data_IF_123177473244
#
_entry.id   IF_123177473244
#
_cell.length_a   1.000
_cell.length_b   1.000
_cell.length_c   1.000
_cell.angle_alpha   90.00
_cell.angle_beta   90.00
_cell.angle_gamma   90.00
#
_symmetry.space_group_name_H-M   'P 1'
#
loop_
_entity.id
_entity.type
_entity.pdbx_description
1 polymer ?
#
# COMPACT_ATOMS: atom_id res chain seq x y z
N UNK A 1 -11.43 -21.66 -52.84
CA UNK A 1 -11.19 -20.55 -54.16
C UNK A 1 -10.64 -19.52 -53.89
N UNK A 2 -9.30 -19.12 -53.98
CA UNK A 2 -9.00 -17.87 -53.88
C UNK A 2 -9.66 -16.91 -54.36
N UNK A 3 -9.94 -15.19 -53.32
CA UNK A 3 -9.80 -13.69 -54.60
C UNK A 3 -9.04 -12.84 -53.03
N UNK A 4 -7.61 -12.53 -53.87
CA UNK A 4 -7.39 -11.74 -53.30
C UNK A 4 -7.44 -10.29 -53.30
N UNK A 5 -7.36 -9.22 -52.29
CA UNK A 5 -7.01 -8.07 -52.42
C UNK A 5 -6.31 -7.92 -50.95
N UNK A 6 -5.59 -6.66 -51.48
CA UNK A 6 -4.47 -6.29 -49.74
C UNK A 6 -5.41 -5.36 -49.33
N UNK A 7 -6.09 -5.34 -48.28
CA UNK A 7 -6.86 -4.57 -47.18
C UNK A 7 -5.24 -3.46 -46.53
N UNK A 8 -4.85 -2.30 -47.24
CA UNK A 8 -4.25 -1.45 -46.59
C UNK A 8 -4.95 -1.08 -45.53
N UNK A 9 -4.24 -1.15 -44.45
CA UNK A 9 -4.53 -0.22 -43.40
C UNK A 9 -4.36 0.75 -42.67
N UNK A 10 -5.14 1.87 -43.41
CA UNK A 10 -4.63 3.17 -42.90
C UNK A 10 -4.60 3.24 -41.74
N UNK A 11 -3.59 3.61 -41.17
CA UNK A 11 -3.49 3.53 -39.78
C UNK A 11 -3.55 5.35 -39.56
N UNK A 12 -4.75 5.80 -39.47
CA UNK A 12 -4.88 7.23 -38.94
C UNK A 12 -5.83 7.19 -37.68
N UNK A 13 -4.61 7.64 -36.77
CA UNK A 13 -5.17 8.32 -35.28
C UNK A 13 -4.63 7.91 -34.15
N UNK A 14 -3.62 8.10 -33.30
CA UNK A 14 -3.32 7.49 -31.89
C UNK A 14 -4.27 8.36 -31.19
N UNK A 15 -4.94 7.52 -30.61
CA UNK A 15 -5.92 8.08 -28.96
C UNK A 15 -5.40 7.89 -27.62
N UNK A 16 -5.00 9.85 -27.63
CA UNK A 16 -4.11 9.31 -26.49
C UNK A 16 -5.49 10.13 -25.56
N UNK A 17 -4.93 9.14 -23.80
CA UNK A 17 -5.88 9.51 -22.71
C UNK A 17 -5.53 9.97 -21.65
N UNK A 18 -6.37 10.97 -20.97
CA UNK A 18 -5.46 11.39 -19.62
C UNK A 18 -6.54 11.43 -18.74
N UNK A 19 -6.52 11.48 -17.67
CA UNK A 19 -7.29 11.72 -16.42
C UNK A 19 -8.33 13.68 -16.25
N UNK A 20 -9.77 13.38 -16.08
CA UNK A 20 -10.67 14.51 -16.15
C UNK A 20 -11.70 14.09 -17.43
N UNK A 21 -12.70 12.97 -16.44
CA UNK A 21 -14.47 12.79 -17.06
C UNK A 21 -14.23 12.65 -18.81
N UNK A 22 -14.63 11.61 -18.94
CA UNK A 22 -15.43 10.83 -19.40
C UNK A 22 -14.96 9.46 -19.90
N UNK A 23 -15.75 8.12 -19.45
CA UNK A 23 -15.29 6.87 -18.44
C UNK A 23 -14.87 5.74 -19.79
N UNK A 24 -13.36 5.76 -19.62
CA UNK A 24 -12.87 4.03 -20.04
C UNK A 24 -12.72 3.60 -18.77
N UNK A 25 -13.59 2.60 -18.71
CA UNK A 25 -13.07 1.63 -17.12
C UNK A 25 -12.02 1.03 -17.13
N UNK A 26 -10.80 1.52 -16.18
CA UNK A 26 -9.43 0.80 -16.19
C UNK A 26 -9.28 0.74 -14.59
N UNK A 27 -10.04 -1.00 -14.21
CA UNK A 27 -9.89 -1.53 -12.75
C UNK A 27 -8.86 -0.30 -12.00
N UNK A 28 -9.89 0.38 -10.95
CA UNK A 28 -9.01 1.06 -9.61
C UNK A 28 -8.60 2.64 -10.27
N UNK A 29 -8.63 2.61 -11.33
CA UNK A 29 -8.20 4.03 -11.57
C UNK A 29 -9.22 4.97 -13.26
N UNK A 30 -9.41 6.06 -13.12
CA UNK A 30 -10.35 6.93 -13.71
C UNK A 30 -9.27 7.32 -15.13
N UNK A 31 -9.68 7.07 -16.33
CA UNK A 31 -8.84 7.58 -17.87
C UNK A 31 -9.62 8.05 -18.35
N UNK A 32 -9.04 9.42 -19.29
CA UNK A 32 -10.26 10.27 -19.91
C UNK A 32 -9.97 10.39 -21.39
N UNK A 33 -10.93 10.55 -22.26
CA UNK A 33 -9.77 10.16 -23.63
C UNK A 33 -9.81 11.92 -23.86
N UNK A 34 -8.25 12.56 -24.25
CA UNK A 34 -8.33 13.59 -24.58
C UNK A 34 -9.01 14.12 -26.10
N UNK A 35 -8.66 13.03 -26.89
CA UNK A 35 -9.60 12.63 -28.09
C UNK A 35 -10.85 12.79 -28.38
N UNK A 36 -11.56 13.11 -29.29
CA UNK A 36 -13.06 12.93 -29.30
C UNK A 36 -13.25 12.89 -31.03
N UNK A 37 -12.80 11.34 -31.48
CA UNK A 37 -12.99 10.89 -32.81
C UNK A 37 -14.06 10.66 -33.26
N UNK A 38 -14.74 11.23 -34.39
CA UNK A 38 -16.02 10.67 -35.11
C UNK A 38 -16.44 9.50 -35.45
N UNK A 39 -16.37 8.55 -34.21
CA UNK A 39 -16.00 7.21 -34.42
C UNK A 39 -17.53 6.61 -34.43
N UNK A 40 -17.99 7.34 -33.94
CA UNK A 40 -19.41 6.44 -33.48
C UNK A 40 -19.64 5.23 -32.27
N UNK A 41 -20.24 4.32 -32.09
CA UNK A 41 -20.22 3.39 -31.02
C UNK A 41 -18.81 2.06 -31.37
N UNK A 42 -18.45 1.79 -29.82
CA UNK A 42 -17.32 1.27 -29.69
C UNK A 42 -18.07 -0.07 -29.41
N UNK A 43 -17.91 -0.92 -30.46
CA UNK A 43 -18.46 -2.29 -30.06
C UNK A 43 -17.35 -3.71 -29.44
N UNK A 44 -16.47 -2.92 -29.57
CA UNK A 44 -15.71 -4.37 -28.91
C UNK A 44 -14.35 -3.52 -28.78
N UNK A 45 -13.78 -3.82 -27.62
CA UNK A 45 -12.67 -3.81 -26.76
C UNK A 45 -11.61 -4.37 -26.98
N UNK A 46 -10.11 -4.62 -26.85
CA UNK A 46 -9.31 -5.40 -26.42
C UNK A 46 -7.93 -4.94 -25.57
N UNK A 47 -7.11 -5.26 -24.65
CA UNK A 47 -5.70 -4.83 -24.23
C UNK A 47 -4.94 -5.39 -24.44
N UNK A 48 -3.77 -4.43 -24.56
CA UNK A 48 -2.48 -5.25 -24.75
C UNK A 48 -2.12 -6.08 -23.10
N UNK A 49 -1.63 -6.84 -23.54
CA UNK A 49 -0.67 -8.10 -22.34
C UNK A 49 -0.47 -7.27 -20.77
N UNK A 50 0.31 -5.85 -21.52
CA UNK A 50 0.94 -4.87 -20.43
C UNK A 50 0.19 -4.23 -19.51
N UNK A 51 -1.16 -4.05 -20.35
CA UNK A 51 -2.31 -2.68 -19.75
C UNK A 51 -1.63 -1.74 -19.94
N UNK A 52 -0.73 -0.69 -21.22
CA UNK A 52 -0.24 0.48 -21.39
C UNK A 52 -1.45 0.33 -22.64
N UNK A 53 -1.60 -0.15 -23.54
CA UNK A 53 -2.72 0.10 -24.65
C UNK A 53 -3.86 -1.09 -24.78
N UNK A 54 -4.60 0.32 -25.84
CA UNK A 54 -5.86 -1.13 -25.87
C UNK A 54 -6.31 -0.40 -27.25
N UNK A 55 -6.80 -1.63 -28.23
CA UNK A 55 -7.56 -1.72 -29.49
C UNK A 55 -9.57 -1.64 -29.83
N UNK A 56 -10.22 -0.57 -30.31
CA UNK A 56 -11.35 -0.40 -30.29
C UNK A 56 -11.87 -0.95 -31.35
N UNK A 57 -12.78 -1.72 -31.94
CA UNK A 57 -13.45 -2.04 -33.26
C UNK A 57 -15.02 -0.49 -33.02
N UNK A 58 -15.20 -0.12 -33.89
CA UNK A 58 -15.87 0.83 -33.72
C UNK A 58 -16.99 0.54 -34.83
N UNK A 59 -18.40 1.37 -34.46
CA UNK A 59 -19.31 0.88 -35.76
C UNK A 59 -19.54 1.38 -36.99
N UNK A 60 -18.60 2.35 -37.33
CA UNK A 60 -17.96 2.94 -38.02
C UNK A 60 -17.45 2.51 -39.61
N UNK A 61 -16.81 0.92 -38.55
CA UNK A 61 -16.61 0.25 -39.23
C UNK A 61 -14.32 0.59 -39.07
N UNK A 62 -14.10 2.14 -38.07
CA UNK A 62 -12.61 1.94 -37.39
C UNK A 62 -12.28 1.35 -36.74
N UNK A 63 -10.96 1.06 -36.63
CA UNK A 63 -10.63 0.69 -35.51
C UNK A 63 -9.92 1.86 -34.97
N UNK A 64 -9.47 2.09 -33.37
CA UNK A 64 -8.75 2.62 -32.68
C UNK A 64 -7.39 1.90 -32.11
N UNK A 65 -6.88 3.11 -32.30
CA UNK A 65 -5.52 2.84 -31.52
C UNK A 65 -5.23 3.26 -29.85
N UNK A 66 -5.51 3.02 -28.87
CA UNK A 66 -5.31 3.64 -27.56
C UNK A 66 -4.45 4.03 -27.11
N UNK A 67 -3.51 4.62 -25.90
CA UNK A 67 -2.69 4.87 -24.84
C UNK A 67 -2.71 5.19 -24.14
N UNK A 68 -2.25 4.87 -22.54
CA UNK A 68 -2.46 5.03 -21.45
C UNK A 68 -1.29 6.13 -21.45
N UNK A 69 -1.79 7.42 -21.41
CA UNK A 69 -0.60 8.23 -20.91
C UNK A 69 -1.13 9.17 -19.84
N UNK A 70 -0.16 10.14 -19.25
CA UNK A 70 -0.17 10.87 -18.44
C UNK A 70 -0.42 10.21 -16.70
N UNK A 71 0.15 9.42 -16.38
CA UNK A 71 0.15 8.52 -15.53
C UNK A 71 0.76 9.44 -14.01
N UNK A 72 0.33 9.88 -13.55
CA UNK A 72 0.81 10.23 -12.32
C UNK A 72 1.22 9.63 -11.22
N UNK A 73 2.49 9.72 -10.40
CA UNK A 73 2.95 9.03 -9.48
C UNK A 73 3.23 10.61 -8.15
N UNK A 74 2.69 10.51 -7.01
CA UNK A 74 3.42 11.03 -5.91
C UNK A 74 3.80 10.29 -4.76
N UNK A 75 5.55 10.79 -4.15
CA UNK A 75 6.02 10.50 -3.15
C UNK A 75 6.51 11.31 -1.90
N UNK A 76 6.05 11.76 -1.46
CA UNK A 76 6.57 12.78 -0.61
C UNK A 76 6.28 14.21 -1.20
N UNK A 77 7.69 15.01 -1.64
CA UNK A 77 7.98 16.37 -2.30
C UNK A 77 7.84 15.63 -3.65
N UNK A 78 7.59 14.57 -4.18
CA UNK A 78 7.98 14.33 -5.71
C UNK A 78 7.26 14.15 -6.35
N UNK A 79 6.74 14.63 -7.48
CA UNK A 79 5.77 14.25 -8.03
C UNK A 79 6.61 13.79 -9.78
N UNK A 80 6.37 12.29 -9.84
CA UNK A 80 6.49 12.45 -11.35
C UNK A 80 5.13 11.95 -12.41
N UNK A 81 5.60 12.85 -13.83
CA UNK A 81 4.27 12.45 -14.69
C UNK A 81 4.88 11.88 -15.54
N UNK A 82 4.27 10.54 -16.08
CA UNK A 82 5.02 9.42 -17.27
C UNK A 82 4.47 10.72 -18.80
N UNK A 83 4.65 11.15 -19.44
CA UNK A 83 3.98 11.17 -21.09
C UNK A 83 4.15 10.14 -22.26
N UNK A 84 3.90 10.38 -23.59
CA UNK A 84 3.42 9.57 -24.55
C UNK A 84 5.03 9.22 -24.94
N UNK A 85 6.23 10.04 -24.86
CA UNK A 85 7.56 9.69 -25.56
C UNK A 85 8.22 9.02 -25.15
N UNK A 86 7.96 8.00 -24.25
CA UNK A 86 9.05 7.26 -23.11
C UNK A 86 9.48 8.43 -22.23
N UNK A 87 8.90 9.46 -21.72
CA UNK A 87 9.34 10.74 -20.75
C UNK A 87 9.01 10.27 -19.87
N UNK A 88 9.64 10.36 -18.71
CA UNK A 88 8.97 11.06 -17.30
C UNK A 88 10.11 12.17 -17.16
N UNK A 89 8.81 13.36 -16.72
CA UNK A 89 9.38 14.19 -15.81
C UNK A 89 8.88 14.22 -14.31
N UNK A 90 10.13 14.61 -13.91
CA UNK A 90 10.26 14.04 -12.57
C UNK A 90 10.34 15.65 -12.02
N UNK A 91 9.48 16.33 -11.02
CA UNK A 91 9.25 17.42 -10.27
C UNK A 91 9.47 17.54 -8.45
N UNK A 92 10.64 18.24 -7.96
CA UNK A 92 10.81 18.44 -6.67
C UNK A 92 9.91 19.53 -6.40
N UNK A 93 8.94 19.37 -5.69
CA UNK A 93 7.79 20.55 -5.01
C UNK A 93 8.73 21.58 -4.25
N UNK A 94 9.18 20.78 -3.61
CA UNK A 94 10.16 22.28 -2.71
C UNK A 94 11.20 22.86 -3.01
N UNK A 95 11.59 22.36 -4.36
CA UNK A 95 12.74 22.77 -4.83
C UNK A 95 12.49 23.78 -6.04
N UNK A 96 11.13 23.12 -6.79
CA UNK A 96 10.72 23.58 -7.87
C UNK A 96 11.57 23.03 -9.02
N UNK A 97 12.35 22.39 -8.61
CA UNK A 97 13.29 21.42 -9.58
C UNK A 97 12.74 20.43 -10.79
N UNK A 98 13.14 20.54 -11.92
CA UNK A 98 12.22 19.86 -12.69
C UNK A 98 13.57 18.97 -13.54
N UNK A 99 13.55 17.65 -13.59
CA UNK A 99 14.22 16.82 -14.30
C UNK A 99 13.27 15.64 -15.58
N UNK A 100 13.90 15.82 -16.34
CA UNK A 100 13.57 14.86 -18.16
C UNK A 100 14.11 14.06 -18.27
N UNK A 101 13.70 12.79 -17.31
CA UNK A 101 14.12 11.21 -17.96
C UNK A 101 13.90 10.54 -19.08
N UNK A 102 14.65 10.64 -20.15
CA UNK A 102 14.50 10.21 -21.37
C UNK A 102 14.99 8.55 -21.57
N UNK A 103 13.50 7.62 -21.97
CA UNK A 103 13.99 6.33 -21.85
C UNK A 103 14.19 5.87 -23.46
N UNK A 104 14.82 4.81 -24.19
CA UNK A 104 14.55 4.68 -25.90
C UNK A 104 13.15 3.98 -26.00
N UNK A 105 12.83 3.13 -24.68
CA UNK A 105 11.95 2.18 -24.99
C UNK A 105 10.39 2.40 -24.26
N UNK A 106 9.21 2.08 -24.80
CA UNK A 106 8.22 2.75 -24.23
C UNK A 106 7.97 2.05 -22.76
N UNK A 107 7.96 2.66 -21.81
CA UNK A 107 7.29 2.27 -20.76
C UNK A 107 6.14 1.56 -19.78
N UNK A 108 6.12 -0.03 -19.52
CA UNK A 108 5.76 -0.94 -19.20
C UNK A 108 4.94 -0.23 -17.66
N UNK A 109 5.64 0.18 -16.69
CA UNK A 109 5.05 0.30 -15.39
C UNK A 109 6.10 1.08 -15.28
N UNK A 110 5.94 1.95 -13.46
CA UNK A 110 6.42 3.00 -13.13
C UNK A 110 6.19 2.99 -11.69
N UNK A 111 7.39 3.08 -10.80
CA UNK A 111 7.14 3.38 -9.54
C UNK A 111 7.51 4.67 -8.93
N UNK A 112 7.45 5.69 -8.03
CA UNK A 112 7.74 6.26 -7.36
C UNK A 112 7.57 5.83 -5.64
N UNK A 113 8.75 5.88 -4.76
CA UNK A 113 8.69 5.79 -3.47
C UNK A 113 10.07 5.57 -3.04
N UNK A 114 10.30 5.51 -1.80
CA UNK A 114 11.72 5.94 -1.00
C UNK A 114 12.51 5.98 -1.37
N UNK A 115 12.46 6.83 -2.25
CA UNK A 115 13.95 7.83 -2.53
C UNK A 115 14.32 7.41 -3.72
N UNK A 116 13.10 6.72 -4.79
CA UNK A 116 13.40 5.88 -5.47
C UNK A 116 12.46 6.00 -6.99
N UNK A 117 12.90 6.14 -8.40
CA UNK A 117 12.08 5.46 -8.94
C UNK A 117 12.47 4.62 -10.18
N UNK A 118 11.24 3.60 -10.27
CA UNK A 118 12.10 2.05 -11.02
C UNK A 118 10.99 2.44 -12.27
N UNK A 119 11.62 2.37 -13.36
CA UNK A 119 10.79 2.32 -14.65
C UNK A 119 11.11 1.31 -15.06
N UNK A 120 10.05 0.55 -15.69
CA UNK A 120 10.34 -0.82 -16.86
C UNK A 120 9.82 -0.90 -17.82
N UNK A 121 11.11 -1.17 -19.16
CA UNK A 121 10.48 -1.22 -20.16
C UNK A 121 10.66 -2.95 -20.69
N UNK A 122 10.28 -3.28 -21.55
CA UNK A 122 10.10 -4.60 -21.86
C UNK A 122 11.05 -5.55 -22.01
N UNK A 123 12.34 -4.66 -21.78
CA UNK A 123 13.57 -5.49 -21.59
C UNK A 123 14.59 -5.57 -20.56
N UNK A 124 14.14 -4.18 -19.96
CA UNK A 124 15.36 -3.18 -19.04
C UNK A 124 14.47 -2.85 -18.06
N UNK A 125 14.57 -2.91 -16.69
CA UNK A 125 14.77 -1.97 -15.89
C UNK A 125 15.78 -0.90 -15.56
N UNK A 126 14.94 0.23 -15.05
CA UNK A 126 16.00 1.88 -14.75
C UNK A 126 15.74 2.37 -14.02
N UNK A 127 16.49 2.16 -12.54
CA UNK A 127 16.46 2.57 -11.56
C UNK A 127 17.29 4.20 -11.03
N UNK A 128 16.36 5.05 -10.39
CA UNK A 128 16.87 6.31 -10.88
C UNK A 128 17.20 6.57 -9.20
N UNK A 129 17.91 7.44 -8.46
CA UNK A 129 18.04 7.74 -7.28
C UNK A 129 17.34 9.34 -7.38
N UNK A 130 16.94 9.68 -6.31
CA UNK A 130 16.41 11.22 -5.98
C UNK A 130 17.45 11.78 -6.13
N UNK A 131 18.59 11.81 -5.32
CA UNK A 131 19.57 12.37 -5.43
C UNK A 131 20.69 12.17 -6.35
N UNK A 132 20.09 11.58 -7.71
CA UNK A 132 20.33 12.06 -8.73
C UNK A 132 19.90 11.24 -9.91
N UNK A 133 18.90 11.95 -10.69
CA UNK A 133 18.11 11.77 -11.27
C UNK A 133 19.20 11.25 -12.86
N UNK A 134 20.62 11.47 -12.71
CA UNK A 134 21.04 11.61 -14.11
C UNK A 134 21.87 9.82 -14.91
N UNK A 135 21.99 9.43 -13.92
CA UNK A 135 22.62 8.46 -14.25
C UNK A 135 21.53 7.19 -12.95
N UNK A 136 21.17 6.28 -14.01
CA UNK A 136 20.24 5.43 -13.76
C UNK A 136 21.55 4.51 -13.43
N UNK A 137 20.29 3.35 -12.99
CA UNK A 137 21.57 1.60 -12.58
C UNK A 137 20.19 0.86 -13.36
N UNK A 138 20.70 0.56 -14.11
CA UNK A 138 20.32 -0.50 -15.47
C UNK A 138 20.25 -1.68 -14.88
N UNK A 139 18.91 -2.84 -15.27
CA UNK A 139 19.39 -4.55 -15.02
C UNK A 139 18.18 -4.95 -15.95
N UNK A 140 18.72 -6.43 -16.84
CA UNK A 140 17.75 -7.06 -17.81
C UNK A 140 16.31 -7.35 -17.10
N UNK A 141 15.92 -7.70 -17.73
CA UNK A 141 14.69 -8.16 -17.83
C UNK A 141 14.90 -9.46 -18.76
N UNK A 142 13.98 -10.85 -18.36
CA UNK A 142 14.08 -11.41 -19.43
C UNK A 142 12.91 -11.69 -20.05
N UNK A 143 11.82 -10.91 -19.75
CA UNK A 143 10.45 -10.73 -20.35
C UNK A 143 9.96 -9.47 -20.64
N UNK A 144 9.18 -9.32 -21.23
CA UNK A 144 8.05 -8.29 -21.89
C UNK A 144 6.94 -8.16 -21.19
N UNK A 145 6.59 -8.92 -19.96
CA UNK A 145 5.15 -8.44 -19.61
C UNK A 145 5.23 -8.57 -17.83
N UNK A 146 5.57 -7.48 -17.57
CA UNK A 146 5.98 -6.96 -15.85
C UNK A 146 4.43 -6.90 -15.81
N UNK A 147 3.29 -7.25 -14.67
CA UNK A 147 2.34 -7.50 -14.07
C UNK A 147 1.99 -6.57 -13.44
N UNK A 148 2.92 -6.98 -12.28
CA UNK A 148 3.17 -5.30 -11.03
C UNK A 148 4.80 -5.30 -10.63
N UNK A 149 4.46 -3.48 -10.31
CA UNK A 149 5.93 -3.71 -9.73
C UNK A 149 5.46 -3.20 -7.97
N UNK A 150 6.31 -3.06 -6.99
CA UNK A 150 6.04 -2.93 -5.79
C UNK A 150 7.32 -2.56 -4.86
N UNK A 151 7.49 -0.96 -4.43
CA UNK A 151 8.11 -0.68 -3.76
C UNK A 151 8.89 -1.01 -2.31
N UNK A 152 9.69 -0.75 -1.77
CA UNK A 152 10.19 -0.64 0.09
C UNK A 152 11.14 0.00 0.10
N UNK A 153 11.70 0.12 1.44
CA UNK A 153 12.72 1.41 1.66
C UNK A 153 13.74 0.40 1.11
N UNK A 154 14.24 -0.48 1.18
CA UNK A 154 15.27 -1.43 0.55
C UNK A 154 15.17 -2.73 -0.69
N UNK A 155 14.41 -2.50 -0.91
CA UNK A 155 14.33 -3.78 -2.14
C UNK A 155 12.91 -3.33 -2.95
N UNK A 156 12.43 -3.78 -4.14
CA UNK A 156 11.53 -3.63 -5.02
C UNK A 156 11.61 -5.20 -5.42
N UNK A 157 10.03 -5.70 -5.88
CA UNK A 157 9.33 -6.84 -6.56
C UNK A 157 8.97 -6.33 -7.76
N UNK A 158 9.42 -6.76 -8.70
CA UNK A 158 8.86 -7.07 -9.60
C UNK A 158 8.26 -8.92 -10.49
N UNK A 159 6.84 -8.63 -10.73
CA UNK A 159 6.06 -9.78 -11.01
C UNK A 159 6.22 -10.08 -12.64
N UNK A 160 7.35 -10.68 -12.95
CA UNK A 160 7.14 -11.22 -14.37
C UNK A 160 6.70 -12.91 -14.35
N UNK A 161 5.64 -12.75 -15.73
CA UNK A 161 4.60 -13.48 -16.10
C UNK A 161 5.61 -15.01 -15.99
N UNK A 162 6.62 -15.08 -16.38
CA UNK A 162 7.61 -16.56 -16.79
C UNK A 162 8.59 -16.37 -15.69
N UNK A 163 9.11 -15.86 -15.03
CA UNK A 163 10.29 -15.53 -14.08
C UNK A 163 9.93 -15.48 -12.34
N UNK A 164 8.49 -15.32 -12.25
CA UNK A 164 7.88 -15.25 -11.03
C UNK A 164 8.35 -14.05 -10.56
N UNK A 165 7.77 -14.05 -9.22
CA UNK A 165 8.43 -12.82 -8.73
C UNK A 165 9.70 -12.40 -8.09
N UNK A 166 10.06 -11.62 -8.61
CA UNK A 166 11.55 -11.37 -8.69
C UNK A 166 11.59 -9.85 -7.89
N UNK A 167 12.39 -10.21 -6.58
CA UNK A 167 12.99 -9.26 -5.33
C UNK A 167 14.33 -8.37 -6.07
N UNK A 168 14.82 -7.36 -6.49
CA UNK A 168 15.86 -6.71 -6.62
C UNK A 168 16.16 -5.69 -5.32
N UNK A 169 17.55 -5.24 -5.13
CA UNK A 169 18.07 -4.32 -4.47
C UNK A 169 18.19 -2.88 -5.23
N UNK A 170 18.31 -1.44 -4.58
CA UNK A 170 18.02 -0.65 -5.69
C UNK A 170 19.28 0.01 -6.36
N UNK A 171 20.23 -1.34 -6.04
CA UNK A 171 22.07 -1.45 -6.81
C UNK A 171 21.69 -1.87 -8.18
N UNK A 172 20.63 -2.87 -8.64
CA UNK A 172 20.19 -3.59 -9.77
C UNK A 172 20.48 -4.98 -9.55
N UNK A 173 20.74 -5.52 -8.14
CA UNK A 173 20.68 -6.52 -8.20
C UNK A 173 19.87 -7.94 -7.59
N UNK A 174 19.42 -8.88 -8.31
CA UNK A 174 18.33 -9.86 -8.03
C UNK A 174 19.29 -10.59 -6.41
N UNK A 175 18.06 -10.06 -5.82
CA UNK A 175 18.38 -10.42 -4.20
C UNK A 175 17.74 -12.08 -4.11
N UNK A 176 16.01 -12.04 -4.73
CA UNK A 176 15.53 -14.00 -4.48
C UNK A 176 14.66 -13.53 -5.33
N UNK A 177 14.61 -14.94 -5.45
CA UNK A 177 13.23 -15.59 -6.78
C UNK A 177 12.11 -16.23 -5.76
N UNK A 178 10.75 -15.65 -5.76
CA UNK A 178 9.54 -16.22 -4.82
C UNK A 178 8.82 -16.80 -5.81
N UNK A 179 9.29 -18.45 -5.85
CA UNK A 179 8.06 -19.09 -6.57
C UNK A 179 6.78 -19.51 -6.22
N UNK A 180 5.83 -18.71 -6.82
CA UNK A 180 4.67 -19.04 -6.71
C UNK A 180 4.48 -19.88 -7.05
N UNK A 181 3.54 -21.14 -5.69
CA UNK A 181 3.61 -22.16 -6.12
C UNK A 181 2.35 -22.72 -6.85
N UNK A 182 1.32 -22.30 -7.00
CA UNK A 182 0.00 -22.93 -7.79
C UNK A 182 -0.36 -21.61 -8.47
N UNK A 183 -0.25 -20.69 -8.88
CA UNK A 183 -0.77 -19.36 -9.89
C UNK A 183 0.05 -18.81 -10.52
N UNK A 184 -0.70 -18.29 -11.87
CA UNK A 184 -0.49 -17.30 -12.64
C UNK A 184 0.26 -16.08 -11.75
N UNK A 185 1.53 -15.51 -12.00
CA UNK A 185 1.81 -14.07 -11.93
C UNK A 185 1.20 -13.31 -12.21
N UNK A 186 0.35 -13.20 -13.91
CA UNK A 186 -0.43 -12.61 -14.39
C UNK A 186 -1.53 -12.02 -13.25
N UNK A 187 -2.08 -12.42 -12.37
CA UNK A 187 -3.49 -12.20 -11.82
C UNK A 187 -3.21 -11.22 -10.40
N UNK A 188 -1.81 -11.83 -10.16
CA UNK A 188 -1.35 -11.17 -8.99
C UNK A 188 -1.79 -9.34 -9.25
N UNK A 189 -2.19 -8.84 -7.91
CA UNK A 189 -2.36 -7.27 -7.90
C UNK A 189 -2.19 -6.84 -6.76
N UNK A 190 -1.87 -5.32 -6.78
CA UNK A 190 -1.84 -4.66 -5.35
C UNK A 190 -1.97 -4.94 -3.99
N UNK A 191 -4.14 -5.96 -3.97
CA UNK A 191 -4.77 -6.23 -3.09
C UNK A 191 -4.12 -7.57 -2.80
N UNK A 192 -3.68 -8.63 -3.85
CA UNK A 192 -3.19 -9.72 -3.05
C UNK A 192 -1.90 -10.27 -3.12
N UNK A 193 -1.13 -9.14 -3.40
CA UNK A 193 0.67 -9.38 -3.02
C UNK A 193 0.65 -7.52 -1.90
N UNK A 194 1.72 -7.87 -1.13
CA UNK A 194 2.21 -7.19 -0.21
C UNK A 194 3.76 -7.52 -0.25
N UNK A 195 4.51 -6.38 -0.32
CA UNK A 195 6.14 -6.52 0.11
C UNK A 195 6.39 -5.55 1.19
N UNK A 196 7.06 -5.99 2.15
CA UNK A 196 7.85 -5.30 3.39
C UNK A 196 9.72 -5.56 3.27
N UNK A 197 9.94 -4.60 4.20
CA UNK A 197 11.90 -4.97 4.12
C UNK A 197 12.35 -6.26 4.08
N UNK A 198 11.63 -7.30 4.79
CA UNK A 198 11.76 -8.92 5.09
C UNK A 198 10.56 -9.81 5.28
N UNK A 199 9.59 -9.31 4.31
CA UNK A 199 8.41 -10.49 4.16
C UNK A 199 8.12 -9.87 2.97
N UNK A 200 7.39 -11.26 2.28
CA UNK A 200 6.41 -11.06 0.97
C UNK A 200 4.69 -12.04 1.44
N UNK A 201 3.54 -10.95 1.46
CA UNK A 201 2.80 -11.67 1.00
C UNK A 201 1.96 -12.18 0.33
N UNK A 202 1.41 -12.91 -0.04
CA UNK A 202 0.72 -13.66 -1.66
C UNK A 202 -0.49 -14.17 -1.00
N UNK A 203 -1.82 -13.65 -1.37
CA UNK A 203 -2.92 -14.21 -1.16
C UNK A 203 -2.79 -15.45 -2.01
N UNK A 204 -3.60 -16.70 -1.59
CA UNK A 204 -3.68 -17.54 -2.53
C UNK A 204 -5.08 -17.62 -3.83
N UNK A 205 -4.50 -17.60 -5.12
CA UNK A 205 -5.93 -17.33 -6.24
C UNK A 205 -6.75 -18.82 -6.19
N UNK A 206 -6.48 -19.81 -5.82
CA UNK A 206 -7.28 -21.02 -6.28
C UNK A 206 -7.54 -21.00 -4.76
N UNK A 207 -7.10 -20.80 -3.23
CA UNK A 207 -7.79 -20.85 -2.28
C UNK A 207 -7.89 -19.43 -1.49
N UNK A 208 -8.79 -18.81 -2.00
CA UNK A 208 -9.01 -17.05 -1.52
C UNK A 208 -8.99 -16.70 -0.24
N UNK A 209 -8.72 -17.88 1.09
CA UNK A 209 -8.42 -17.46 2.54
C UNK A 209 -7.26 -17.71 2.88
N UNK A 210 -6.48 -18.43 1.79
CA UNK A 210 -4.69 -19.29 2.63
C UNK A 210 -4.52 -17.69 1.64
N UNK A 211 -3.40 -17.30 2.80
CA UNK A 211 -1.95 -16.43 2.76
C UNK A 211 -0.43 -17.04 2.50
N UNK A 212 0.41 -17.41 1.44
CA UNK A 212 1.37 -17.30 1.61
C UNK A 212 2.43 -16.30 2.18
N UNK A 213 3.16 -16.89 3.11
CA UNK A 213 4.35 -15.81 3.54
C UNK A 213 5.41 -16.25 2.89
N UNK A 214 6.60 -15.34 2.54
CA UNK A 214 8.44 -15.60 2.37
C UNK A 214 8.88 -14.61 2.73
N UNK A 215 10.07 -14.74 3.10
CA UNK A 215 11.46 -14.56 3.52
C UNK A 215 11.84 -13.49 2.24
N UNK A 216 12.15 -12.15 2.36
CA UNK A 216 12.38 -11.52 1.28
C UNK A 216 14.19 -11.95 0.81
N UNK A 217 14.81 -12.38 1.73
CA UNK A 217 16.63 -12.33 1.11
C UNK A 217 16.64 -13.94 0.72
N UNK A 218 15.78 -14.92 0.97
CA UNK A 218 15.97 -15.99 0.87
C UNK A 218 14.84 -16.04 -0.17
N UNK A 219 13.54 -16.02 -0.79
CA UNK A 219 12.52 -16.22 -1.05
C UNK A 219 12.27 -17.39 -0.87
N UNK A 220 12.60 -17.74 0.72
CA UNK A 220 11.86 -19.31 1.02
C UNK A 220 10.56 -19.02 2.02
N UNK A 221 9.47 -19.56 2.16
CA UNK A 221 8.29 -19.42 2.80
C UNK A 221 8.57 -19.41 4.18
N UNK A 222 8.20 -18.71 4.83
CA UNK A 222 8.42 -18.68 6.29
C UNK A 222 7.21 -19.85 6.62
N UNK A 223 7.55 -20.11 8.03
CA UNK A 223 7.04 -21.16 9.09
C UNK A 223 7.35 -21.94 8.41
N UNK A 224 8.14 -22.70 7.73
CA UNK A 224 8.76 -23.93 7.20
C UNK A 224 7.07 -24.41 6.15
N UNK A 225 6.83 -23.42 5.34
CA UNK A 225 5.61 -23.36 4.46
C UNK A 225 4.55 -23.49 5.04
N UNK A 226 4.36 -23.27 6.04
CA UNK A 226 2.36 -23.06 6.99
C UNK A 226 1.97 -21.88 6.73
N UNK A 227 0.97 -22.10 5.55
CA UNK A 227 0.49 -20.50 5.52
C UNK A 227 -1.00 -20.19 5.75
N UNK A 228 -0.95 -18.87 6.10
CA UNK A 228 -1.93 -18.36 6.69
C UNK A 228 -3.42 -18.50 6.30
N UNK A 229 -3.85 -19.18 7.10
CA UNK A 229 -5.24 -20.14 6.76
C UNK A 229 -6.71 -18.71 7.07
N UNK A 230 -7.36 -18.20 6.92
CA UNK A 230 -8.58 -17.84 7.79
C UNK A 230 -10.37 -18.85 7.41
N UNK A 231 -11.04 -18.35 7.84
CA UNK A 231 -12.35 -18.88 7.40
C UNK A 231 -13.06 -18.56 6.20
N UNK A 232 -13.23 -16.92 6.46
CA UNK A 232 -13.87 -16.39 5.01
C UNK A 232 -12.27 -15.92 3.88
N UNK A 233 -13.13 -15.64 2.69
CA UNK A 233 -11.91 -15.37 1.44
C UNK A 233 -11.71 -13.59 1.55
N UNK A 234 -9.95 -13.94 1.15
CA UNK A 234 -9.60 -12.78 1.91
C UNK A 234 -9.75 -11.91 0.80
N UNK A 235 -10.03 -10.61 0.67
CA UNK A 235 -9.99 -9.21 -0.65
C UNK A 235 -9.08 -8.26 -0.68
N UNK A 236 -8.30 -8.34 0.31
CA UNK A 236 -6.97 -7.63 0.22
C UNK A 236 -6.14 -7.43 1.73
N UNK A 237 -4.68 -7.46 1.27
CA UNK A 237 -3.47 -7.58 2.25
C UNK A 237 -2.67 -6.64 1.97
N UNK A 238 -1.75 -6.34 2.85
CA UNK A 238 -1.17 -5.30 3.06
C UNK A 238 0.04 -5.42 4.52
N UNK A 239 1.20 -5.85 4.42
CA UNK A 239 2.12 -5.63 5.18
C UNK A 239 2.81 -4.05 5.71
N UNK A 240 2.59 -4.07 7.16
CA UNK A 240 3.61 -3.09 7.88
C UNK A 240 5.11 -2.96 7.13
N UNK A 241 5.22 -1.04 6.97
CA UNK A 241 6.26 -0.90 6.38
C UNK A 241 7.84 -0.49 7.63
N UNK A 242 7.11 -0.23 8.89
CA UNK A 242 7.97 -0.07 9.69
C UNK A 242 8.09 -0.73 10.74
N UNK A 243 9.34 -0.30 11.31
CA UNK A 243 9.92 -1.61 12.96
C UNK A 243 10.82 -2.65 12.60
N UNK A 244 11.02 -3.39 13.36
CA UNK A 244 11.70 -4.91 12.94
C UNK A 244 10.63 -6.49 12.70
N UNK A 245 11.74 -7.28 12.00
CA UNK A 245 10.82 -8.20 11.17
C UNK A 245 10.34 -8.97 12.64
N UNK A 246 10.34 -9.26 13.66
CA UNK A 246 10.05 -9.69 14.44
C UNK A 246 8.72 -9.15 14.91
N UNK A 247 7.92 -7.39 14.53
CA UNK A 247 7.04 -7.02 14.85
C UNK A 247 6.66 -6.96 13.66
N UNK A 248 6.95 -7.38 12.26
CA UNK A 248 5.91 -7.67 11.38
C UNK A 248 4.75 -8.06 11.19
N UNK A 249 3.79 -6.89 11.20
CA UNK A 249 2.44 -7.09 10.96
C UNK A 249 1.67 -7.35 9.53
N UNK A 250 0.78 -7.96 9.02
CA UNK A 250 0.14 -8.42 8.09
C UNK A 250 -1.47 -7.58 8.72
N UNK A 251 -1.67 -6.92 7.47
CA UNK A 251 -3.31 -6.52 8.01
C UNK A 251 -3.77 -6.89 6.78
N UNK A 252 -5.08 -7.40 7.08
CA UNK A 252 -6.08 -7.83 5.80
C UNK A 252 -7.48 -7.50 5.69
N UNK A 253 -8.48 -7.29 4.92
CA UNK A 253 -9.42 -7.45 4.77
C UNK A 253 -10.20 -8.55 4.25
N UNK A 254 -11.28 -9.42 4.86
CA UNK A 254 -12.20 -10.53 4.31
C UNK A 254 -13.55 -9.93 3.66
N UNK A 255 -13.70 -11.21 2.94
CA UNK A 255 -15.33 -11.04 1.89
C UNK A 255 -16.64 -10.01 2.96
N UNK A 256 -16.47 -10.34 3.99
CA UNK A 256 -17.44 -9.58 4.73
C UNK A 256 -17.16 -7.87 5.22
N UNK A 257 -15.24 -7.60 4.59
CA UNK A 257 -15.36 -6.06 5.30
C UNK A 257 -14.66 -5.86 6.65
N UNK A 258 -14.35 -7.16 7.08
CA UNK A 258 -13.52 -7.30 8.16
C UNK A 258 -12.27 -7.10 8.32
N UNK A 259 -12.00 -6.43 9.21
CA UNK A 259 -10.42 -6.09 9.22
C UNK A 259 -9.22 -6.69 9.73
N UNK A 260 -8.43 -7.71 9.53
CA UNK A 260 -7.75 -8.71 10.30
C UNK A 260 -6.41 -8.00 10.49
N UNK A 261 -5.81 -8.57 11.72
CA UNK A 261 -4.35 -8.19 11.85
C UNK A 261 -3.81 -9.56 12.04
N UNK A 262 -2.28 -10.12 11.84
CA UNK A 262 -1.34 -11.26 12.24
C UNK A 262 -0.28 -10.62 12.65
N UNK A 263 0.51 -11.26 13.27
CA UNK A 263 1.90 -10.95 13.21
C UNK A 263 2.86 -12.26 12.73
N UNK A 264 3.68 -11.52 11.74
CA UNK A 264 4.16 -12.61 10.62
C UNK A 264 4.76 -13.76 11.25
N UNK A 265 6.24 -13.26 11.90
CA UNK A 265 7.36 -13.78 12.72
C UNK A 265 6.74 -13.86 14.20
N UNK A 266 5.94 -14.90 14.67
CA UNK A 266 5.94 -14.96 16.22
C UNK A 266 6.88 -16.52 16.40
N UNK A 267 7.43 -15.83 17.32
CA UNK A 267 8.08 -16.46 18.79
C UNK A 267 7.34 -17.99 19.11
N UNK A 268 6.14 -17.89 19.12
CA UNK A 268 5.73 -18.90 20.09
C UNK A 268 5.54 -20.06 19.41
N UNK A 269 5.75 -21.16 20.20
CA UNK A 269 5.59 -22.45 19.40
C UNK A 269 4.51 -23.35 18.96
N UNK A 270 3.10 -22.16 19.20
CA UNK A 270 2.22 -22.37 18.67
C UNK A 270 2.05 -22.29 16.97
N UNK A 271 1.98 -23.36 16.34
CA UNK A 271 1.86 -23.52 14.39
C UNK A 271 1.01 -22.97 13.87
N UNK A 272 0.06 -22.27 14.76
CA UNK A 272 -0.83 -21.48 14.17
C UNK A 272 -0.62 -19.73 14.13
N UNK A 273 -1.13 -19.13 13.20
CA UNK A 273 -0.78 -17.62 12.92
C UNK A 273 -1.71 -17.04 14.34
N UNK A 274 -1.29 -16.33 15.35
CA UNK A 274 -2.39 -15.16 16.09
C UNK A 274 -2.56 -14.06 15.51
N UNK A 275 -4.22 -13.93 14.92
CA UNK A 275 -5.26 -13.28 14.58
C UNK A 275 -6.44 -12.39 15.27
N UNK A 276 -5.97 -11.22 15.13
CA UNK A 276 -7.20 -10.95 16.00
C UNK A 276 -7.48 -9.53 15.25
N UNK A 277 -9.19 -9.32 14.97
CA UNK A 277 -9.93 -8.73 14.57
C UNK A 277 -10.00 -7.28 14.78
N UNK A 278 -10.01 -6.28 13.98
CA UNK A 278 -9.73 -4.97 14.57
C UNK A 278 -10.84 -4.04 14.33
N UNK A 279 -12.21 -4.53 13.44
CA UNK A 279 -13.34 -4.03 13.26
C UNK A 279 -14.02 -4.65 11.85
N UNK A 280 -15.15 -4.13 11.62
CA UNK A 280 -15.77 -4.54 10.50
C UNK A 280 -16.25 -2.82 9.77
N UNK A 281 -17.01 -3.37 8.50
CA UNK A 281 -17.57 -2.12 7.45
C UNK A 281 -16.21 -1.14 7.03
N UNK A 282 -14.86 -2.11 6.42
CA UNK A 282 -13.79 -1.59 6.27
C UNK A 282 -13.56 -1.66 4.98
N UNK A 283 -13.75 -0.59 4.06
CA UNK A 283 -13.58 -0.61 2.74
C UNK A 283 -12.15 -0.60 2.03
N UNK A 284 -11.24 -0.07 3.21
CA UNK A 284 -9.79 -0.26 2.61
C UNK A 284 -8.78 0.49 3.55
N UNK A 285 -7.85 0.07 3.22
CA UNK A 285 -6.50 -0.03 4.58
C UNK A 285 -4.82 0.16 4.12
N UNK A 286 -4.48 1.53 4.70
CA UNK A 286 -2.82 1.66 4.91
C UNK A 286 -2.46 1.79 5.57
N UNK A 287 -1.37 1.20 5.57
CA UNK A 287 0.09 1.32 6.58
C UNK A 287 0.54 3.04 6.24
N UNK A 288 1.06 3.60 7.20
CA UNK A 288 2.02 4.27 7.06
C UNK A 288 3.58 3.83 6.61
N UNK A 289 4.07 4.88 6.04
CA UNK A 289 5.61 4.72 5.57
C UNK A 289 6.47 4.47 6.25
N UNK A 290 6.76 5.60 7.51
CA UNK A 290 7.67 5.71 8.67
C UNK A 290 7.47 4.86 9.59
N UNK A 291 6.00 4.68 10.02
CA UNK A 291 5.81 4.51 11.48
C UNK A 291 4.42 3.30 11.27
N UNK A 292 4.30 2.55 12.31
CA UNK A 292 3.53 0.98 12.24
C UNK A 292 2.35 1.52 12.39
N UNK A 293 1.78 2.94 11.99
CA UNK A 293 0.07 3.54 12.10
C UNK A 293 -0.69 2.82 11.02
N UNK A 294 -1.75 2.28 11.18
CA UNK A 294 -2.49 1.90 9.93
C UNK A 294 -4.07 2.51 10.05
N UNK A 295 -4.10 2.88 8.88
CA UNK A 295 -5.41 4.16 8.81
C UNK A 295 -6.41 2.91 7.72
N UNK A 296 -7.57 3.30 7.87
CA UNK A 296 -8.63 2.75 7.31
C UNK A 296 -9.77 3.72 6.96
N UNK A 297 -10.80 3.40 6.10
CA UNK A 297 -11.99 3.65 5.45
C UNK A 297 -13.14 2.74 6.19
N UNK A 298 -13.73 3.47 7.43
CA UNK A 298 -14.81 2.58 8.22
C UNK A 298 -15.87 3.67 8.23
N UNK A 299 -16.99 3.30 7.21
CA UNK A 299 -18.43 3.75 6.54
C UNK A 299 -18.21 4.68 6.53
N UNK A 300 -17.27 5.10 5.69
CA UNK A 300 -16.76 6.50 4.67
C UNK A 300 -16.12 7.56 5.53
N UNK A 301 -15.66 6.77 6.40
CA UNK A 301 -14.89 7.47 7.68
C UNK A 301 -13.70 7.78 7.59
N UNK A 302 -12.53 8.39 7.96
CA UNK A 302 -11.42 8.03 8.07
C UNK A 302 -11.19 7.54 9.44
N UNK A 303 -10.35 6.56 10.19
CA UNK A 303 -10.35 5.81 11.10
C UNK A 303 -8.58 5.68 11.42
N UNK A 304 -7.94 5.88 11.96
CA UNK A 304 -6.05 5.32 12.29
C UNK A 304 -6.23 4.87 13.48
N UNK A 305 -5.36 3.70 13.19
CA UNK A 305 -4.96 3.23 14.55
C UNK A 305 -3.44 3.83 14.83
N UNK A 306 -3.00 4.14 15.73
CA UNK A 306 -1.95 4.68 16.37
C UNK A 306 -0.85 3.77 16.64
N UNK A 307 -1.38 2.64 17.31
CA UNK A 307 -0.47 1.67 17.84
C UNK A 307 -1.00 0.17 17.80
N UNK A 308 -1.78 -0.05 16.18
CA UNK A 308 -2.03 -1.52 16.12
C UNK A 308 -1.42 -2.90 16.64
N UNK A 309 -0.44 -2.80 16.99
CA UNK A 309 0.04 -3.88 17.89
C UNK A 309 0.03 -4.22 18.94
N UNK A 310 -1.03 -3.26 19.60
CA UNK A 310 -1.41 -3.34 21.10
C UNK A 310 -2.33 -4.14 21.20
N UNK A 311 -3.46 -4.75 20.38
CA UNK A 311 -4.11 -5.61 19.92
C UNK A 311 -3.49 -7.15 20.34
N UNK A 312 -2.45 -7.76 20.52
CA UNK A 312 -1.10 -8.94 20.70
C UNK A 312 -0.97 -8.54 22.42
N UNK A 313 -0.99 -7.54 22.77
CA UNK A 313 -0.40 -7.66 24.51
C UNK A 313 -1.43 -6.86 25.26
N UNK A 314 -2.17 -5.95 24.66
CA UNK A 314 -3.65 -5.61 25.44
C UNK A 314 -4.77 -4.84 24.63
N UNK A 315 -5.66 -6.09 24.88
CA UNK A 315 -6.94 -5.76 23.64
C UNK A 315 -7.58 -4.90 24.49
N UNK A 316 -7.72 -4.34 25.30
CA UNK A 316 -8.85 -3.34 26.67
C UNK A 316 -8.17 -2.15 25.65
N UNK A 317 -6.67 -1.97 25.37
CA UNK A 317 -6.12 -0.88 25.22
C UNK A 317 -6.27 -0.37 23.45
N UNK A 318 -6.44 -1.21 22.73
CA UNK A 318 -6.89 -1.34 21.71
C UNK A 318 -7.71 0.19 20.82
N UNK A 319 -8.97 0.08 21.63
CA UNK A 319 -10.45 1.09 21.43
C UNK A 319 -9.68 2.52 21.12
N UNK A 320 -8.24 2.84 22.50
CA UNK A 320 -8.16 3.83 23.16
C UNK A 320 -7.13 4.81 22.16
N UNK A 321 -6.64 3.47 21.29
CA UNK A 321 -4.98 4.19 20.43
C UNK A 321 -6.14 4.52 18.89
N UNK A 322 -7.51 4.08 18.99
CA UNK A 322 -8.06 4.53 17.25
C UNK A 322 -8.88 5.67 17.54
N UNK A 323 -8.08 6.25 16.48
CA UNK A 323 -8.58 7.99 16.60
C UNK A 323 -9.63 7.96 14.85
N UNK A 324 -10.72 8.24 15.29
CA UNK A 324 -11.53 8.53 14.18
C UNK A 324 -12.23 10.13 13.68
N UNK A 325 -12.23 10.34 13.09
CA UNK A 325 -12.43 11.56 12.24
C UNK A 325 -13.45 12.20 11.64
N UNK A 326 -14.22 12.24 12.78
CA UNK A 326 -15.68 12.93 13.10
C UNK A 326 -16.23 13.73 11.92
N UNK A 327 -15.27 14.70 11.37
CA UNK A 327 -15.89 15.66 10.02
C UNK A 327 -15.83 15.36 8.68
N UNK A 328 -15.08 13.99 8.72
CA UNK A 328 -14.95 12.98 7.39
C UNK A 328 -16.10 12.04 6.70
N UNK A 329 -16.50 12.66 6.04
CA UNK A 329 -17.42 11.65 5.17
C UNK A 329 -17.23 11.83 3.85
N UNK A 330 -16.56 10.75 3.06
CA UNK A 330 -15.76 10.35 2.29
C UNK A 330 -16.74 9.59 1.00
N UNK A 331 -18.18 9.29 1.74
CA UNK A 331 -18.94 8.04 1.20
C UNK A 331 -18.66 7.07 1.22
N UNK A 332 -19.44 5.65 0.87
CA UNK A 332 -19.06 4.05 1.60
C UNK A 332 -18.04 3.86 0.53
N UNK A 333 -17.96 4.37 -1.16
CA UNK A 333 -17.17 3.43 -1.38
C UNK A 333 -15.47 4.33 -1.43
N UNK A 334 -15.09 4.73 -0.85
CA UNK A 334 -13.98 5.93 -0.60
C UNK A 334 -12.49 4.29 -0.45
N UNK A 335 -11.80 4.93 -1.14
CA UNK A 335 -10.39 4.40 -0.77
C UNK A 335 -9.44 4.73 -0.88
N UNK A 336 -8.54 4.52 0.30
CA UNK A 336 -7.05 4.83 0.52
C UNK A 336 -6.71 4.42 0.19
N UNK A 337 -5.76 5.55 -0.82
CA UNK A 337 -4.83 5.17 -2.06
C UNK A 337 -3.30 5.23 -1.18
N UNK A 338 -2.82 6.30 -0.22
CA UNK A 338 -1.51 6.27 0.42
C UNK A 338 -1.56 7.03 2.27
N UNK A 339 -1.06 6.85 2.68
CA UNK A 339 -0.50 7.13 4.34
C UNK A 339 0.66 7.97 4.25
N UNK A 340 1.08 8.54 4.39
CA UNK A 340 2.65 9.27 3.86
C UNK A 340 3.00 10.24 4.60
N UNK A 341 3.61 10.26 5.95
CA UNK A 341 3.72 11.22 7.09
C UNK A 341 2.63 11.60 7.72
N UNK A 342 1.88 12.55 8.29
CA UNK A 342 0.88 13.11 8.53
C UNK A 342 -0.67 13.30 7.77
N UNK A 343 -0.41 12.50 6.44
CA UNK A 343 -1.09 12.51 5.19
C UNK A 343 -2.03 11.56 4.58
N UNK A 344 -3.36 11.43 4.54
CA UNK A 344 -4.26 10.47 4.30
C UNK A 344 -4.50 10.82 2.55
N UNK A 345 -3.98 10.48 1.45
CA UNK A 345 -5.28 10.41 0.15
C UNK A 345 -5.79 9.04 -0.14
N UNK A 346 -7.12 9.69 -0.24
CA UNK A 346 -8.19 8.76 -0.50
C UNK A 346 -8.95 9.40 -1.95
N UNK A 347 -9.48 8.38 -2.58
CA UNK A 347 -10.53 8.54 -3.87
C UNK A 347 -11.50 7.85 -3.27
N UNK A 348 -12.41 9.32 -3.70
CA UNK A 348 -13.73 9.04 -3.63
C UNK A 348 -14.64 8.25 -5.04
N UNK A 349 -15.96 8.03 -4.51
CA UNK A 349 -16.45 6.73 -5.95
C UNK A 349 -16.16 8.20 -7.24
N UNK A 350 -16.75 8.75 -7.30
CA UNK A 350 -16.83 10.36 -8.28
C UNK A 350 -15.23 10.17 -9.31
N UNK A 351 -13.90 9.74 -8.05
CA UNK A 351 -12.61 9.41 -9.03
C UNK A 351 -11.76 10.66 -8.39
N UNK A 352 -12.50 12.05 -7.61
CA UNK A 352 -11.59 13.09 -6.60
C UNK A 352 -10.33 11.95 -6.09
N UNK A 353 -9.63 12.77 -5.53
CA UNK A 353 -8.39 12.90 -4.28
C UNK A 353 -8.91 13.97 -3.56
N UNK A 354 -8.60 12.85 -2.65
CA UNK A 354 -9.19 14.25 -0.94
C UNK A 354 -7.69 13.80 -0.72
N UNK A 355 -7.57 14.65 0.25
CA UNK A 355 -6.03 14.95 0.68
C UNK A 355 -6.74 15.10 2.37
N UNK A 356 -6.56 14.36 3.54
CA UNK A 356 -6.55 14.87 4.82
C UNK A 356 -5.37 14.55 5.54
N UNK A 357 -5.08 15.54 6.57
CA UNK A 357 -4.40 15.28 7.65
C UNK A 357 -4.68 14.65 9.15
N UNK A 358 -3.67 13.71 9.47
CA UNK A 358 -3.60 13.34 10.57
C UNK A 358 -3.11 14.18 11.30
N UNK A 359 -2.86 13.51 13.21
CA UNK A 359 -2.05 14.15 13.85
C UNK A 359 0.05 13.96 13.64
N UNK A 360 0.16 14.72 13.99
CA UNK A 360 1.38 14.26 13.90
C UNK A 360 2.58 14.08 14.97
N UNK A 361 1.62 14.35 16.40
CA UNK A 361 2.47 13.40 17.28
C UNK A 361 2.35 11.92 17.65
N UNK A 362 1.73 11.32 17.40
CA UNK A 362 2.09 9.83 17.11
C UNK A 362 3.29 9.08 15.99
N UNK A 363 3.52 10.21 15.34
CA UNK A 363 4.70 9.93 14.82
C UNK A 363 6.40 10.11 15.42
N UNK A 364 6.14 11.20 16.21
CA UNK A 364 6.98 11.91 16.95
C UNK A 364 7.25 10.77 17.57
N UNK A 365 6.01 10.34 18.76
CA UNK A 365 5.80 9.49 19.99
C UNK A 365 6.44 7.64 19.75
N UNK A 366 6.10 7.62 18.51
CA UNK A 366 7.52 6.10 17.63
C UNK A 366 8.51 6.55 17.27
N UNK A 367 8.92 7.30 17.10
CA UNK A 367 10.63 8.00 16.62
C UNK A 367 10.98 8.06 18.33
N UNK A 368 10.61 8.11 19.58
CA UNK A 368 10.88 7.97 20.40
C UNK A 368 10.85 6.95 21.17
N UNK A 369 10.05 6.78 21.12
CA UNK A 369 9.55 4.68 21.67
C UNK A 369 11.20 3.79 21.37
N UNK A 370 11.13 4.10 19.53
CA UNK A 370 12.34 3.16 18.68
C UNK A 370 13.49 3.86 19.39
N UNK A 371 14.12 5.24 19.36
CA UNK A 371 15.45 5.40 20.49
C UNK A 371 15.40 5.35 21.83
N UNK A 372 14.43 4.75 22.45
CA UNK A 372 14.02 4.64 24.03
C UNK A 372 14.47 5.97 25.02
N UNK A 373 13.75 7.12 24.14
CA UNK A 373 13.83 8.17 24.54
C UNK A 373 12.27 8.54 25.98
N UNK A 374 11.97 7.35 26.59
CA UNK A 374 10.95 7.46 27.52
C UNK A 374 10.70 9.17 28.40
N UNK A 375 11.63 9.74 28.90
CA UNK A 375 11.29 11.06 29.47
C UNK A 375 10.61 11.79 28.46
N UNK A 376 11.06 11.94 27.12
CA UNK A 376 10.80 12.68 26.53
C UNK A 376 9.17 12.44 25.62
N UNK A 377 9.36 11.24 25.70
CA UNK A 377 7.58 10.60 25.01
C UNK A 377 6.75 10.78 26.29
N UNK A 378 7.17 10.56 27.20
CA UNK A 378 6.37 11.34 28.61
C UNK A 378 6.26 12.58 28.30
N UNK A 379 7.28 13.57 28.43
CA UNK A 379 6.40 15.05 28.07
C UNK A 379 5.54 15.52 27.38
N UNK A 380 5.94 14.87 26.06
CA UNK A 380 5.25 14.89 24.95
C UNK A 380 3.58 14.83 25.22
N UNK A 381 3.51 13.25 26.04
CA UNK A 381 2.50 12.97 26.27
C UNK A 381 1.26 14.01 27.19
N UNK A 382 2.29 14.84 28.14
CA UNK A 382 2.09 15.69 29.12
C UNK A 382 1.49 17.21 28.66
N UNK A 383 2.56 17.20 27.17
CA UNK A 383 1.87 18.50 26.72
C UNK A 383 0.85 18.70 25.74
N UNK A 384 1.21 17.66 25.15
CA UNK A 384 -0.36 17.89 23.91
C UNK A 384 -1.83 17.47 24.89
N UNK A 385 -1.70 16.29 25.86
CA UNK A 385 -3.12 15.89 26.54
C UNK A 385 -4.22 15.48 25.86
N UNK A 386 -3.63 14.35 24.74
CA UNK A 386 -4.31 13.38 23.56
C UNK A 386 -4.11 12.07 24.46
N UNK A 387 -5.60 11.59 24.93
CA UNK A 387 -5.16 10.44 25.38
C UNK A 387 -5.48 8.92 25.00
N UNK A 388 -5.42 9.09 23.39
CA UNK A 388 -4.63 8.31 22.32
C UNK A 388 -3.52 8.35 22.11
N UNK A 389 -2.92 9.22 22.81
CA UNK A 389 -1.56 9.09 22.85
C UNK A 389 -0.99 8.67 23.71
N UNK A 390 -1.28 8.94 25.01
CA UNK A 390 -1.06 7.92 26.37
C UNK A 390 -1.42 6.46 26.41
N UNK A 391 -2.37 6.14 25.84
CA UNK A 391 -2.46 4.66 25.07
C UNK A 391 -1.92 4.10 24.28
N UNK A 392 -1.01 5.00 23.39
CA UNK A 392 -0.23 4.66 22.73
C UNK A 392 1.75 4.33 23.53
N UNK A 393 1.62 5.38 23.97
CA UNK A 393 3.12 5.30 25.21
C UNK A 393 2.61 3.99 25.63
N UNK A 394 1.45 3.72 26.87
CA UNK A 394 1.27 2.74 27.73
C UNK A 394 1.89 1.46 26.27
N UNK A 395 1.26 1.17 25.67
CA UNK A 395 1.02 -0.18 24.75
C UNK A 395 2.75 -0.18 24.29
N UNK A 396 3.42 0.67 23.81
CA UNK A 396 5.03 0.84 23.74
C UNK A 396 5.91 0.29 24.52
N UNK A 397 5.79 1.14 25.69
CA UNK A 397 6.46 0.98 27.36
C UNK A 397 6.40 -0.74 27.55
N UNK A 398 4.94 -0.82 27.26
CA UNK A 398 4.81 -2.20 27.93
C UNK A 398 5.65 -3.38 27.10
N UNK A 399 5.66 -2.89 25.69
CA UNK A 399 6.45 -3.81 24.92
C UNK A 399 7.83 -4.09 25.07
N UNK A 400 8.40 -2.60 25.29
CA UNK A 400 9.28 -2.31 25.62
C UNK A 400 10.19 -2.65 26.97
N UNK A 401 9.27 -3.70 27.74
CA UNK A 401 8.93 -3.85 29.35
C UNK A 401 9.97 -2.36 29.84
N UNK A 402 9.51 -1.44 29.32
CA UNK A 402 9.60 -0.22 30.39
C UNK A 402 8.65 0.19 31.73
N UNK A 403 8.72 -0.26 32.55
CA UNK A 403 7.48 -0.55 33.54
C UNK A 403 7.55 0.51 34.10
N UNK A 404 8.35 2.13 34.36
CA UNK A 404 8.54 3.21 34.44
C UNK A 404 7.30 4.13 34.04
N UNK A 405 7.86 4.06 32.91
CA UNK A 405 6.84 4.33 31.96
C UNK A 405 5.45 3.93 31.65
N UNK A 406 5.32 2.54 31.48
CA UNK A 406 4.21 2.31 31.45
C UNK A 406 3.06 2.26 32.39
N UNK A 407 3.46 2.34 33.75
CA UNK A 407 2.60 2.77 34.60
C UNK A 407 2.04 4.49 34.85
N UNK A 408 2.72 5.13 34.65
CA UNK A 408 2.51 6.62 34.18
C UNK A 408 1.53 6.44 33.44
N UNK A 409 1.78 5.75 32.41
CA UNK A 409 1.15 6.10 30.93
C UNK A 409 -0.36 5.56 31.46
N UNK A 410 0.04 4.30 31.48
CA UNK A 410 -2.04 3.63 31.95
C UNK A 410 -2.52 4.52 33.69
N UNK A 411 -1.88 5.46 34.57
CA UNK A 411 -2.62 6.04 35.50
C UNK A 411 -3.08 7.14 34.52
N UNK A 412 -2.18 7.73 33.70
CA UNK A 412 -3.31 8.81 32.75
C UNK A 412 -4.36 8.05 32.08
N UNK A 413 -3.86 7.58 31.23
CA UNK A 413 -5.23 6.98 30.58
C UNK A 413 -6.48 6.39 31.65
N UNK A 414 -5.79 6.07 32.65
CA UNK A 414 -7.16 5.53 33.69
C UNK A 414 -7.85 6.63 34.14
N UNK A 415 -7.38 7.98 34.38
CA UNK A 415 -7.45 9.10 35.05
C UNK A 415 -8.40 9.58 34.09
N UNK A 416 -7.83 9.55 32.63
CA UNK A 416 -9.12 10.15 31.56
C UNK A 416 -10.71 9.16 31.78
N UNK A 417 -10.24 7.58 31.48
CA UNK A 417 -11.37 6.99 31.53
C UNK A 417 -12.63 7.54 32.97
N UNK A 418 -11.64 7.66 34.03
CA UNK A 418 -12.82 7.78 35.07
C UNK A 418 -13.49 9.57 34.65
N UNK A 419 -13.00 10.10 33.95
CA UNK A 419 -13.75 11.73 33.90
C UNK A 419 -14.28 11.38 32.70
N UNK A 420 -14.39 10.37 31.79
CA UNK A 420 -15.21 10.00 30.56
C UNK A 420 -16.56 9.25 30.77
N UNK A 421 -16.07 8.27 32.11
CA UNK A 421 -17.54 7.48 32.48
C UNK A 421 -17.59 7.89 33.97
N UNK A 422 -16.94 8.82 34.45
CA UNK A 422 -17.46 9.33 36.08
C UNK A 422 -18.65 10.03 35.80
N UNK A 423 -19.45 10.59 34.90
CA UNK A 423 -21.04 10.80 34.62
C UNK A 423 -21.77 9.79 35.03
N UNK A 424 -21.13 8.67 34.70
CA UNK A 424 -22.27 7.55 34.78
C UNK A 424 -21.33 6.30 34.50
N UNK A 425 -21.25 5.60 36.18
CA UNK A 425 -20.73 4.18 36.95
C UNK A 425 -19.75 4.36 37.52
N UNK A 426 -19.07 4.54 38.54
CA UNK A 426 -17.72 3.80 39.54
C UNK A 426 -18.13 2.45 39.24
N UNK A 427 -17.00 1.85 39.04
CA UNK A 427 -16.46 0.58 39.34
C UNK A 427 -15.63 -0.54 38.18
N UNK A 428 -14.56 -0.86 38.52
CA UNK A 428 -13.59 -1.63 39.05
C UNK A 428 -11.86 -1.43 39.00
N UNK A 429 -11.07 -1.52 40.32
CA UNK A 429 -9.76 -1.76 40.21
C UNK A 429 -9.46 -3.11 40.58
N UNK A 430 -9.20 -4.00 39.16
CA UNK A 430 -8.50 -5.18 39.55
C UNK A 430 -7.84 -5.63 37.90
N UNK A 431 -6.50 -5.44 37.78
CA UNK A 431 -5.57 -5.46 36.42
C UNK A 431 -4.76 -5.24 36.47
N UNK A 432 -4.05 -4.97 37.21
CA UNK A 432 -2.48 -4.46 37.17
C UNK A 432 -1.60 -6.10 37.83
N UNK A 433 -2.18 -7.02 38.74
CA UNK A 433 -1.43 -8.27 38.73
C UNK A 433 -1.36 -9.18 37.52
N UNK A 434 -2.33 -9.00 36.35
CA UNK A 434 -1.88 -9.66 34.99
C UNK A 434 -1.21 -9.30 34.15
N UNK A 435 -0.41 -8.92 34.37
CA UNK A 435 0.85 -8.41 33.19
C UNK A 435 2.26 -8.54 33.62
N UNK A 436 2.79 -8.50 35.41
CA UNK A 436 3.81 -9.04 35.70
C UNK A 436 4.24 -10.35 35.38
#
# INVERSE_FOLDING_TARGET
FSLSSPFTFLWQRKLCISEHVHVVLISFQWSHCLEKPSTGTIGALTWSSDGTQFACACSNGQTLLAQVVNRHLEWHNLEAVVGEDSIIRVKDVLTDAEERLELHDRIVKVSLGWGHLVAITPLQGFIYNSRNWTTPVTFDLKTTTVSLLLLTDRHFLVADNVSGLLVYSYEGRLVSTVKYPRGSVASLSVLTVSISVDTIAIRDKKEEKVVHLFDVASGKELREGKPLCHKVEIVSLSLSQSGPGSQRQLAFLDQNHDLFLTLVRETTPTQTYQTVSLGGMVGSIAWNDSTNMLAAVTDGRLAVWYHPLVAFTNKDLLPQTLVRQEDSNFKKSAQLVQFVGNCCVLRRDDGALITTSVSPFPAILHQYAASSKWDAATKLCRFVKDPALWACLAGMATNARDLNTAEVAYAAVNEVRKYWFGEHTSVQFQQFDKYL
#
